data_IF_941456909461
#
_entry.id   IF_941456909461
#
_cell.length_a   1.000
_cell.length_b   1.000
_cell.length_c   1.000
_cell.angle_alpha   90.00
_cell.angle_beta   90.00
_cell.angle_gamma   90.00
#
_symmetry.space_group_name_H-M   'P 1'
#
loop_
_entity.id
_entity.type
_entity.pdbx_description
1 polymer ?
#
# COMPACT_ATOMS: atom_id res chain seq x y z
N UNK A 1 51.91 -24.67 8.84
CA UNK A 1 50.28 -24.13 8.29
C UNK A 1 49.66 -22.98 9.11
N UNK A 2 50.37 -21.98 10.02
CA UNK A 2 50.21 -20.18 9.93
C UNK A 2 49.96 -19.15 8.84
N UNK A 3 51.18 -19.17 7.98
CA UNK A 3 51.64 -18.13 6.81
C UNK A 3 50.63 -18.41 5.88
N UNK A 4 50.02 -19.44 5.94
CA UNK A 4 48.82 -19.32 4.77
C UNK A 4 47.85 -18.53 5.32
N UNK A 5 47.31 -19.21 6.42
CA UNK A 5 45.94 -18.26 6.97
C UNK A 5 46.13 -16.76 7.40
N UNK A 6 47.49 -16.07 7.34
CA UNK A 6 47.41 -14.97 6.91
C UNK A 6 47.16 -14.06 6.01
N UNK A 7 47.88 -14.74 5.23
CA UNK A 7 47.69 -14.55 3.50
C UNK A 7 46.20 -14.02 2.95
N UNK A 8 44.86 -15.02 3.13
CA UNK A 8 43.76 -14.93 3.17
C UNK A 8 42.97 -14.01 3.87
N UNK A 9 43.58 -13.62 5.03
CA UNK A 9 42.86 -12.74 5.77
C UNK A 9 43.56 -11.30 5.46
N UNK A 10 44.53 -11.17 4.69
CA UNK A 10 45.16 -9.81 4.49
C UNK A 10 43.89 -9.67 2.87
N UNK A 11 44.05 -10.42 1.73
CA UNK A 11 43.23 -10.74 1.22
C UNK A 11 41.39 -9.92 1.71
N UNK A 12 41.18 -10.60 2.21
CA UNK A 12 39.53 -10.33 2.88
C UNK A 12 39.64 -9.23 3.54
N UNK A 13 40.77 -8.82 4.05
CA UNK A 13 40.49 -6.98 4.52
C UNK A 13 40.80 -5.98 3.27
N UNK A 14 42.02 -6.47 2.12
CA UNK A 14 41.43 -5.35 0.96
C UNK A 14 40.78 -5.67 0.52
N UNK A 15 39.73 -6.66 -0.20
CA UNK A 15 38.37 -6.52 -0.34
C UNK A 15 37.64 -6.16 -0.16
N UNK A 16 37.62 -6.26 1.47
CA UNK A 16 36.51 -5.46 2.63
C UNK A 16 36.46 -3.85 2.17
N UNK A 17 38.03 -3.44 2.15
CA UNK A 17 38.45 -2.07 1.63
C UNK A 17 37.92 -1.60 1.04
N UNK A 18 38.24 -2.21 -0.40
CA UNK A 18 37.87 -1.78 -1.11
C UNK A 18 36.36 -1.83 -1.71
N UNK A 19 35.28 -3.07 -0.74
CA UNK A 19 34.23 -2.40 -1.20
C UNK A 19 33.66 -1.36 -0.31
N UNK A 20 34.30 -0.95 1.15
CA UNK A 20 33.67 0.06 1.99
C UNK A 20 34.06 1.56 0.76
N UNK A 21 35.43 1.78 0.36
CA UNK A 21 35.41 3.19 -0.50
C UNK A 21 34.47 3.07 -1.93
N UNK A 22 34.28 1.88 -2.66
CA UNK A 22 32.83 1.66 -3.67
C UNK A 22 31.98 2.17 -3.36
N UNK A 23 31.45 1.59 -2.03
CA UNK A 23 29.88 2.23 -1.05
C UNK A 23 30.41 3.50 -0.56
N UNK A 24 30.99 4.21 -0.24
CA UNK A 24 31.52 5.77 -0.20
C UNK A 24 31.08 6.27 -1.41
N UNK A 25 31.58 6.05 -2.44
CA UNK A 25 31.84 6.79 -3.79
C UNK A 25 30.72 6.71 -4.80
N UNK A 26 29.79 5.73 -4.16
CA UNK A 26 28.58 5.61 -4.63
C UNK A 26 27.33 6.20 -3.56
N UNK A 27 27.74 6.66 -2.61
CA UNK A 27 27.16 7.45 -1.79
C UNK A 27 27.14 9.24 -2.31
N UNK A 28 28.57 9.54 -2.46
CA UNK A 28 28.86 10.58 -2.54
C UNK A 28 28.75 11.19 -4.20
N UNK A 29 28.24 10.25 -5.08
CA UNK A 29 27.33 10.12 -6.09
C UNK A 29 25.81 10.76 -6.12
N UNK A 30 25.09 9.94 -5.12
CA UNK A 30 24.01 9.81 -4.89
C UNK A 30 23.64 10.88 -4.09
N UNK A 31 24.50 11.68 -3.14
CA UNK A 31 24.44 13.03 -2.41
C UNK A 31 24.80 14.47 -3.67
N UNK A 32 25.59 14.11 -4.24
CA UNK A 32 26.07 14.66 -5.67
C UNK A 32 24.63 15.46 -6.60
N UNK A 33 23.64 13.75 -6.86
CA UNK A 33 22.78 13.93 -7.61
C UNK A 33 21.63 14.55 -6.55
N UNK A 34 21.74 14.55 -5.63
CA UNK A 34 20.47 14.95 -4.94
C UNK A 34 20.64 16.68 -4.76
N UNK A 35 21.78 16.87 -5.03
CA UNK A 35 22.02 18.46 -4.52
C UNK A 35 21.86 18.60 -6.06
N UNK A 36 21.71 18.07 -7.35
CA UNK A 36 22.30 18.70 -8.53
C UNK A 36 20.57 19.02 -8.66
N UNK A 37 19.79 17.72 -8.15
CA UNK A 37 18.15 17.95 -7.93
C UNK A 37 17.47 19.32 -7.30
N UNK A 38 18.23 19.22 -6.22
CA UNK A 38 17.71 20.75 -5.40
C UNK A 38 18.18 21.99 -6.15
N UNK A 39 19.44 21.59 -7.03
CA UNK A 39 19.88 22.82 -7.67
C UNK A 39 18.96 23.48 -9.40
N UNK A 40 18.78 22.67 -9.34
CA UNK A 40 17.99 22.55 -10.88
C UNK A 40 16.46 22.92 -10.32
N UNK A 41 15.73 22.62 -9.40
CA UNK A 41 14.23 23.13 -9.04
C UNK A 41 14.39 25.03 -8.05
N UNK A 42 15.60 25.15 -7.81
CA UNK A 42 15.86 26.41 -7.25
C UNK A 42 16.05 27.94 -8.23
N UNK A 43 16.60 27.14 -9.81
CA UNK A 43 16.50 28.18 -10.62
C UNK A 43 15.12 27.99 -11.61
N UNK A 44 14.59 27.47 -11.56
CA UNK A 44 13.35 27.30 -12.78
C UNK A 44 11.57 27.75 -11.86
N UNK A 45 12.25 27.76 -10.73
CA UNK A 45 10.97 28.34 -9.87
C UNK A 45 11.39 29.89 -9.31
N UNK A 46 10.40 30.90 -9.45
CA UNK A 46 10.05 32.21 -9.33
C UNK A 46 10.36 32.08 -7.88
N UNK A 47 11.17 32.55 -6.88
CA UNK A 47 11.48 32.69 -5.91
C UNK A 47 10.36 34.18 -5.25
N UNK A 48 9.31 33.61 -5.13
CA UNK A 48 7.98 34.35 -4.52
C UNK A 48 9.20 35.64 -3.42
N UNK A 49 9.26 36.89 -4.04
CA UNK A 49 10.22 37.51 -3.33
C UNK A 49 9.23 38.31 -2.26
N UNK A 50 8.99 37.36 -1.26
CA UNK A 50 7.65 37.60 -0.04
C UNK A 50 8.71 39.31 0.70
N UNK A 51 7.91 40.63 0.63
CA UNK A 51 8.30 41.53 1.14
C UNK A 51 8.71 41.20 2.94
N UNK A 52 9.55 42.37 3.18
CA UNK A 52 9.66 41.96 4.78
C UNK A 52 8.79 42.27 5.43
N UNK A 53 7.53 43.08 5.33
CA UNK A 53 6.25 43.03 5.92
C UNK A 53 5.73 41.33 5.93
N UNK A 54 5.49 41.24 4.50
CA UNK A 54 4.69 39.59 4.72
C UNK A 54 5.11 38.58 5.49
N UNK A 55 6.69 38.89 5.16
CA UNK A 55 7.51 37.63 6.23
C UNK A 55 7.34 37.65 7.52
N UNK A 56 6.98 39.58 8.03
CA UNK A 56 6.63 39.72 9.26
C UNK A 56 5.17 38.40 9.86
N UNK A 57 4.34 38.98 9.01
CA UNK A 57 3.12 39.11 9.21
C UNK A 57 2.59 37.08 9.05
N UNK A 58 3.60 36.37 8.31
CA UNK A 58 3.77 34.81 8.66
C UNK A 58 4.32 34.17 9.36
N UNK A 59 5.69 34.70 10.30
CA UNK A 59 6.23 34.38 11.12
C UNK A 59 4.64 34.77 12.11
N UNK A 60 4.31 35.83 12.44
CA UNK A 60 3.05 36.27 13.58
C UNK A 60 1.97 35.33 13.22
N UNK A 61 1.63 34.96 12.22
CA UNK A 61 0.83 34.07 12.05
C UNK A 61 0.87 32.64 12.31
N UNK A 62 2.20 32.42 11.98
CA UNK A 62 2.48 31.10 12.46
C UNK A 62 2.32 30.91 13.88
N UNK A 63 3.09 32.04 14.57
CA UNK A 63 3.29 31.52 15.87
C UNK A 63 1.82 31.66 16.69
N UNK A 64 0.90 32.71 16.43
CA UNK A 64 -0.45 32.32 16.83
C UNK A 64 -1.45 30.93 16.14
N UNK A 65 -0.70 30.44 15.16
CA UNK A 65 -1.41 29.28 14.67
C UNK A 65 -0.64 27.95 16.11
N UNK A 66 0.35 28.18 16.47
CA UNK A 66 1.22 27.49 17.47
C UNK A 66 0.46 27.59 18.56
N UNK A 67 0.10 29.05 19.00
CA UNK A 67 -0.47 29.09 20.47
C UNK A 67 -2.12 28.56 20.27
N UNK A 68 -2.65 28.32 19.10
CA UNK A 68 -4.11 27.82 19.11
C UNK A 68 -3.63 26.76 18.66
N UNK A 69 -3.35 26.28 18.52
CA UNK A 69 -2.86 24.50 18.85
C UNK A 69 -3.03 24.08 20.14
N UNK A 70 -1.58 24.91 21.06
CA UNK A 70 -1.23 24.11 22.38
C UNK A 70 -2.35 24.32 23.22
N UNK A 71 -3.50 24.91 22.73
CA UNK A 71 -4.30 25.64 23.68
C UNK A 71 -5.92 24.19 23.45
N UNK A 72 -5.77 24.00 21.73
CA UNK A 72 -6.95 23.07 21.61
C UNK A 72 -6.48 21.86 22.20
N UNK A 73 -4.71 21.37 22.32
CA UNK A 73 -4.76 19.99 22.61
C UNK A 73 -4.15 20.36 24.25
N UNK A 74 -4.27 21.02 25.46
CA UNK A 74 -4.32 21.32 26.63
C UNK A 74 -6.15 21.42 27.15
N UNK A 75 -6.80 22.04 26.03
CA UNK A 75 -8.29 21.61 26.09
C UNK A 75 -8.69 20.14 25.89
N UNK A 76 -8.13 19.44 25.32
CA UNK A 76 -8.69 18.44 25.09
C UNK A 76 -7.83 17.12 26.08
N UNK A 77 -6.99 17.70 26.92
CA UNK A 77 -6.18 16.98 27.50
C UNK A 77 -6.70 17.08 28.81
N UNK A 78 -7.22 18.08 29.31
CA UNK A 78 -8.25 18.82 30.46
C UNK A 78 -9.45 17.80 30.37
N UNK A 79 -10.45 17.84 28.99
CA UNK A 79 -11.30 17.01 28.96
C UNK A 79 -11.43 15.66 28.88
N UNK A 80 -9.93 14.63 28.53
CA UNK A 80 -9.39 13.60 28.91
C UNK A 80 -9.42 13.33 30.23
N UNK A 81 -8.86 13.86 30.87
CA UNK A 81 -8.85 13.83 32.48
C UNK A 81 -10.09 13.80 33.21
N UNK A 82 -10.98 15.00 32.54
CA UNK A 82 -12.29 14.90 33.31
C UNK A 82 -13.38 13.43 32.94
N UNK A 83 -13.64 13.13 31.74
CA UNK A 83 -13.61 11.49 31.20
C UNK A 83 -13.29 10.69 32.11
N UNK A 84 -12.00 10.16 31.97
CA UNK A 84 -11.58 9.27 32.77
C UNK A 84 -11.73 9.09 34.55
N UNK A 85 -12.42 10.22 34.57
CA UNK A 85 -12.97 10.15 36.62
C UNK A 85 -14.63 10.17 36.61
N UNK A 86 -15.58 10.36 35.20
CA UNK A 86 -16.66 10.16 35.28
C UNK A 86 -17.17 9.05 35.13
N UNK A 87 -18.57 8.48 35.56
CA UNK A 87 -18.62 7.56 35.37
C UNK A 87 -19.40 7.43 33.38
N UNK A 88 -19.12 6.56 32.92
CA UNK A 88 -19.16 7.05 31.51
C UNK A 88 -20.98 6.65 31.00
N UNK A 89 -21.41 7.38 31.43
CA UNK A 89 -22.93 7.64 31.15
C UNK A 89 -22.97 8.79 30.25
N UNK A 90 -22.89 8.47 28.98
CA UNK A 90 -23.06 9.81 27.64
C UNK A 90 -22.11 10.33 26.97
N UNK A 91 -20.77 10.50 27.32
CA UNK A 91 -19.50 11.12 26.31
C UNK A 91 -19.54 10.37 25.30
N UNK A 92 -20.15 10.47 24.23
CA UNK A 92 -20.45 10.09 22.85
C UNK A 92 -19.05 10.20 22.03
N UNK A 93 -17.42 11.11 22.79
CA UNK A 93 -16.61 12.12 21.79
C UNK A 93 -15.69 10.64 21.59
N UNK A 94 -15.35 9.75 22.57
CA UNK A 94 -14.69 8.63 22.60
C UNK A 94 -15.02 7.52 21.30
N UNK A 95 -15.90 7.34 20.98
CA UNK A 95 -16.64 6.58 19.90
C UNK A 95 -16.55 7.29 18.93
N UNK A 96 -16.67 8.76 18.52
CA UNK A 96 -16.55 9.36 17.50
C UNK A 96 -14.65 9.42 16.73
N UNK A 97 -14.48 9.42 17.89
CA UNK A 97 -12.47 9.20 17.87
C UNK A 97 -11.65 8.45 17.50
N UNK A 98 -12.71 7.41 18.16
CA UNK A 98 -12.54 5.66 17.66
C UNK A 98 -12.49 5.86 16.40
N UNK A 99 -13.34 6.29 15.72
CA UNK A 99 -13.78 6.14 14.30
C UNK A 99 -12.54 6.57 12.98
N UNK A 100 -12.12 5.64 11.86
CA UNK A 100 -10.78 6.08 11.26
C UNK A 100 -11.33 6.96 10.36
N UNK A 101 -10.47 8.44 10.60
CA UNK A 101 -10.78 9.73 9.46
C UNK A 101 -10.80 9.36 8.11
N UNK A 102 -11.80 10.41 7.31
CA UNK A 102 -11.84 10.02 5.93
C UNK A 102 -11.05 9.95 4.92
N UNK A 103 -9.69 10.57 6.00
CA UNK A 103 -8.43 9.80 4.49
C UNK A 103 -7.80 8.67 5.37
N UNK A 104 -8.02 8.19 6.32
CA UNK A 104 -7.28 7.04 6.39
C UNK A 104 -8.45 5.83 6.44
N UNK A 105 -9.39 6.17 6.13
CA UNK A 105 -10.80 5.44 5.18
C UNK A 105 -9.80 5.12 3.74
N UNK A 106 -9.87 6.27 3.19
CA UNK A 106 -9.39 6.43 1.56
C UNK A 106 -7.80 5.13 2.26
N UNK A 107 -6.95 5.32 3.19
CA UNK A 107 -5.55 4.46 2.78
C UNK A 107 -6.00 3.01 3.25
N UNK A 108 -7.16 2.52 3.61
CA UNK A 108 -7.52 1.34 4.17
C UNK A 108 -8.40 1.02 3.00
N UNK A 109 -8.69 1.71 2.12
CA UNK A 109 -9.18 1.22 0.75
C UNK A 109 -8.16 1.12 -0.08
N UNK A 110 -7.04 1.81 0.01
CA UNK A 110 -6.00 1.74 -0.99
C UNK A 110 -4.80 0.24 -0.45
N UNK A 111 -4.86 -0.11 1.02
CA UNK A 111 -4.00 -1.01 1.30
C UNK A 111 -5.20 -2.36 1.10
N UNK A 112 -6.40 -2.30 1.38
CA UNK A 112 -6.83 -3.16 0.65
C UNK A 112 -7.16 -3.71 -0.91
N UNK A 113 -6.75 -2.92 -1.77
CA UNK A 113 -7.03 -3.25 -2.99
C UNK A 113 -5.66 -3.71 -3.22
N UNK A 114 -4.34 -3.54 -2.33
CA UNK A 114 -3.43 -3.75 -2.05
C UNK A 114 -3.11 -5.49 -2.02
N UNK A 115 -3.75 -5.32 -0.81
CA UNK A 115 -3.62 -6.66 -0.13
C UNK A 115 -4.27 -7.84 -1.29
N UNK A 116 -5.67 -7.35 -1.89
CA UNK A 116 -6.16 -8.30 -2.60
C UNK A 116 -5.63 -8.52 -4.15
N UNK A 117 -4.52 -7.63 -4.09
CA UNK A 117 -3.29 -7.96 -5.07
C UNK A 117 -2.43 -9.33 -4.52
N UNK A 118 -2.25 -9.57 -3.36
CA UNK A 118 -0.97 -9.48 -2.72
C UNK A 118 -1.31 -11.46 -2.55
N UNK A 119 -2.81 -11.48 -2.29
CA UNK A 119 -3.09 -13.03 -1.60
C UNK A 119 -3.85 -13.40 -2.98
N UNK A 120 -3.08 -14.55 -3.55
CA UNK A 120 -3.72 -14.95 -4.56
C UNK A 120 -4.32 -14.07 -5.90
N UNK A 121 -3.11 -13.78 -6.51
CA UNK A 121 -2.49 -13.49 -7.88
C UNK A 121 -1.33 -13.94 -8.44
N UNK A 122 -1.85 -15.52 -9.60
CA UNK A 122 -0.63 -15.84 -9.84
C UNK A 122 -0.66 -14.62 -11.01
N UNK A 123 0.64 -14.01 -11.12
CA UNK A 123 0.90 -13.01 -11.87
C UNK A 123 0.31 -12.55 -13.37
N UNK A 124 -0.28 -12.26 -12.92
CA UNK A 124 -1.65 -11.82 -14.27
C UNK A 124 -0.60 -10.91 -14.88
N UNK A 125 0.35 -11.38 -15.71
CA UNK A 125 1.57 -10.86 -16.68
C UNK A 125 0.11 -9.54 -17.10
N UNK A 126 1.07 -8.45 -17.16
CA UNK A 126 0.11 -7.22 -17.89
C UNK A 126 0.39 -7.42 -19.33
N UNK A 127 -0.60 -8.24 -19.64
CA UNK A 127 -1.00 -8.42 -20.87
C UNK A 127 -1.70 -7.33 -21.62
N UNK A 128 -0.90 -7.04 -23.00
CA UNK A 128 -1.25 -6.08 -23.80
C UNK A 128 -2.46 -6.14 -23.99
N UNK A 129 -2.90 -4.80 -24.30
CA UNK A 129 -4.88 -4.45 -24.64
C UNK A 129 -5.60 -5.41 -25.88
N UNK A 130 -4.46 -5.65 -26.72
CA UNK A 130 -4.86 -6.87 -27.94
C UNK A 130 -4.89 -8.28 -27.17
N UNK A 131 -3.78 -8.46 -25.84
CA UNK A 131 -4.18 -9.93 -25.49
C UNK A 131 -5.21 -10.41 -24.42
N UNK A 132 -5.68 -8.67 -23.91
CA UNK A 132 -6.52 -8.93 -23.02
C UNK A 132 -7.91 -9.09 -23.93
N UNK A 133 -8.24 -8.54 -24.55
CA UNK A 133 -8.96 -8.89 -25.63
C UNK A 133 -9.54 -9.83 -26.18
N UNK A 134 -8.43 -10.68 -26.73
CA UNK A 134 -7.95 -12.38 -27.08
C UNK A 134 -8.73 -13.29 -26.03
N UNK A 135 -7.81 -12.64 -24.81
CA UNK A 135 -8.21 -13.85 -23.51
C UNK A 135 -9.69 -13.31 -23.10
N UNK A 136 -10.73 -12.39 -23.36
CA UNK A 136 -12.19 -12.14 -22.76
C UNK A 136 -12.84 -12.85 -24.28
N UNK A 137 -12.47 -12.87 -25.56
CA UNK A 137 -12.80 -13.65 -26.38
C UNK A 137 -12.87 -15.04 -26.36
N UNK A 138 -11.60 -15.35 -25.81
CA UNK A 138 -11.52 -16.66 -25.65
C UNK A 138 -12.30 -17.35 -24.45
N UNK A 139 -12.00 -16.93 -23.29
CA UNK A 139 -13.38 -17.28 -22.28
C UNK A 139 -14.51 -16.99 -22.75
N UNK A 140 -14.89 -16.54 -23.18
CA UNK A 140 -16.70 -16.37 -23.59
C UNK A 140 -16.79 -17.23 -24.97
N UNK A 141 -15.90 -17.73 -25.74
CA UNK A 141 -16.17 -18.64 -26.61
C UNK A 141 -16.56 -19.96 -26.12
N UNK A 142 -15.46 -20.51 -25.22
CA UNK A 142 -15.14 -21.10 -24.40
C UNK A 142 -16.54 -21.87 -23.13
N UNK A 143 -17.07 -20.85 -23.00
CA UNK A 143 -18.58 -20.66 -22.20
C UNK A 143 -19.54 -20.81 -23.08
N UNK A 144 -19.24 -20.77 -24.25
CA UNK A 144 -20.38 -20.73 -25.46
C UNK A 144 -20.76 -22.81 -25.89
N UNK A 145 -19.40 -22.49 -26.15
CA UNK A 145 -19.05 -24.12 -26.30
C UNK A 145 -19.15 -25.03 -24.93
N UNK A 146 -18.82 -24.85 -23.67
CA UNK A 146 -19.04 -25.50 -22.37
C UNK A 146 -21.09 -25.29 -22.36
N UNK A 147 -21.61 -24.34 -22.42
CA UNK A 147 -23.05 -24.91 -22.75
C UNK A 147 -23.49 -25.23 -23.76
N UNK A 148 -23.36 -25.27 -25.08
CA UNK A 148 -23.48 -26.24 -26.36
C UNK A 148 -23.51 -27.67 -25.81
N UNK A 149 -22.14 -28.17 -25.12
CA UNK A 149 -22.00 -29.23 -24.56
C UNK A 149 -22.71 -30.03 -23.79
N UNK A 150 -23.19 -28.96 -22.81
CA UNK A 150 -24.03 -29.46 -21.58
C UNK A 150 -25.42 -29.33 -22.36
N UNK A 151 -25.95 -29.11 -23.08
CA UNK A 151 -26.89 -28.81 -23.85
C UNK A 151 -27.79 -30.33 -24.51
N UNK A 152 -26.47 -30.54 -25.44
CA UNK A 152 -26.25 -31.87 -26.65
C UNK A 152 -26.29 -32.89 -25.36
N UNK A 153 -26.18 -33.18 -23.86
CA UNK A 153 -25.76 -34.30 -22.82
C UNK A 153 -27.22 -34.61 -22.32
N UNK A 154 -27.14 -35.93 -23.24
CA UNK A 154 -28.22 -36.32 -22.77
C UNK A 154 -28.68 -36.66 -20.83
N UNK A 155 -28.22 -36.50 -20.14
CA UNK A 155 -28.62 -36.51 -18.44
C UNK A 155 -28.83 -35.52 -18.44
N UNK A 156 -28.04 -34.14 -18.97
CA UNK A 156 -29.10 -32.93 -18.97
C UNK A 156 -30.17 -32.54 -19.35
N UNK A 157 -30.59 -33.18 -20.76
CA UNK A 157 -31.89 -33.02 -21.19
C UNK A 157 -33.13 -33.97 -20.33
N UNK A 158 -32.45 -34.82 -19.72
CA UNK A 158 -33.32 -35.54 -18.61
C UNK A 158 -33.73 -35.11 -17.39
N UNK A 159 -32.94 -34.43 -16.36
CA UNK A 159 -32.92 -34.18 -15.29
C UNK A 159 -31.88 -32.58 -15.24
N UNK A 160 -32.32 -31.87 -15.60
CA UNK A 160 -31.90 -30.33 -15.60
C UNK A 160 -31.47 -29.72 -14.08
N UNK A 161 -32.52 -30.15 -13.28
CA UNK A 161 -32.80 -29.17 -12.19
C UNK A 161 -31.55 -30.08 -11.23
N UNK A 162 -31.42 -31.30 -11.61
CA UNK A 162 -30.70 -32.25 -10.48
C UNK A 162 -29.30 -31.76 -10.68
N UNK A 163 -28.78 -32.24 -12.24
CA UNK A 163 -27.56 -31.60 -12.64
C UNK A 163 -26.72 -29.86 -12.04
N UNK A 164 -27.94 -29.29 -12.49
CA UNK A 164 -27.38 -27.64 -11.21
C UNK A 164 -27.63 -28.00 -10.16
N UNK A 165 -28.29 -28.74 -9.20
CA UNK A 165 -27.72 -28.72 -7.67
C UNK A 165 -26.90 -29.60 -7.67
N UNK A 166 -26.44 -30.72 -8.45
CA UNK A 166 -25.23 -31.21 -7.96
C UNK A 166 -23.94 -30.39 -8.39
N UNK A 167 -24.17 -29.70 -9.12
CA UNK A 167 -22.88 -28.55 -9.55
C UNK A 167 -22.44 -27.57 -8.51
N UNK A 168 -23.97 -27.03 -8.09
CA UNK A 168 -23.85 -26.26 -7.00
C UNK A 168 -23.54 -26.58 -5.83
N UNK A 169 -24.01 -27.73 -5.18
CA UNK A 169 -23.58 -28.74 -3.94
C UNK A 169 -22.06 -28.93 -4.14
N UNK A 170 -21.46 -29.65 -5.06
CA UNK A 170 -19.75 -29.38 -5.73
C UNK A 170 -19.13 -28.63 -5.26
N UNK A 171 -20.12 -27.20 -6.00
CA UNK A 171 -18.42 -26.03 -5.89
C UNK A 171 -18.77 -25.56 -4.70
N UNK A 172 -19.84 -25.64 -3.67
CA UNK A 172 -19.66 -25.33 -1.95
C UNK A 172 -18.86 -25.54 -1.67
N UNK A 173 -18.62 -27.47 -1.87
CA UNK A 173 -18.12 -28.01 -1.35
C UNK A 173 -16.53 -27.91 -1.27
N UNK A 174 -16.07 -27.79 -2.74
CA UNK A 174 -14.50 -27.02 -2.99
C UNK A 174 -14.25 -25.91 -2.48
N UNK A 175 -14.89 -24.91 -2.13
CA UNK A 175 -14.92 -23.66 -1.97
C UNK A 175 -14.78 -23.93 0.17
N UNK A 176 -15.36 -24.70 0.68
CA UNK A 176 -15.36 -25.04 2.34
C UNK A 176 -13.93 -25.98 2.66
N UNK A 177 -12.94 -27.07 1.45
CA UNK A 177 -12.37 -27.18 1.53
C UNK A 177 -11.15 -26.32 1.31
N UNK A 178 -11.21 -25.51 0.22
CA UNK A 178 -9.60 -24.29 0.25
C UNK A 178 -9.84 -23.27 0.87
N UNK A 179 -11.03 -23.09 1.78
CA UNK A 179 -11.28 -22.38 2.86
C UNK A 179 -10.46 -22.55 4.42
N UNK A 180 -10.27 -24.20 4.48
CA UNK A 180 -9.91 -24.63 5.41
C UNK A 180 -8.05 -25.43 5.60
N UNK A 181 -7.50 -25.20 4.33
CA UNK A 181 -6.26 -25.42 3.79
C UNK A 181 -5.24 -24.02 4.68
#
# INVERSE_FOLDING_TARGET
MAKTKRNIRAKAKSAVGAAKQKVQQIQAKLNKENRQDKLLHKTLSPKKTISKKEKSAEKHSKLLKRFGEIQKELKEEQARKVREKTKVVGDLKPLRDALPSLGEMYKLVKAQKKEKKDGIVEEAETLSAKKKIKKKRNEYVNKVRSFEKLIKDKNFKKNPREIVANHVRNRYQVMEDEDME
#
